data_IF_562001574685
#
_entry.id   IF_562001574685
#
_cell.length_a   1.000
_cell.length_b   1.000
_cell.length_c   1.000
_cell.angle_alpha   90.00
_cell.angle_beta   90.00
_cell.angle_gamma   90.00
#
_symmetry.space_group_name_H-M   'P 1'
#
loop_
_entity.id
_entity.type
_entity.pdbx_description
1 polymer ?
#
# COMPACT_ATOMS: atom_id res chain seq x y z
N UNK A 1 27.08 53.96 14.52
CA UNK A 1 26.30 53.50 15.55
C UNK A 1 26.42 51.98 15.83
N UNK A 2 25.94 52.17 17.15
CA UNK A 2 25.70 50.96 18.24
C UNK A 2 25.10 49.77 17.26
N UNK A 3 25.27 48.40 16.85
CA UNK A 3 25.56 47.98 18.66
C UNK A 3 26.51 46.12 18.50
N UNK A 4 27.19 45.99 19.61
CA UNK A 4 27.70 44.43 19.81
C UNK A 4 25.95 43.70 20.96
N UNK A 5 25.69 43.01 21.01
CA UNK A 5 24.84 42.20 21.18
C UNK A 5 25.68 41.00 22.43
N UNK A 6 25.77 41.26 23.32
CA UNK A 6 26.16 40.58 24.46
C UNK A 6 25.44 39.37 24.76
N UNK A 7 26.11 37.99 24.66
CA UNK A 7 25.20 36.92 25.16
C UNK A 7 24.70 36.72 26.35
N UNK A 8 23.81 36.12 27.35
CA UNK A 8 23.62 36.39 28.60
C UNK A 8 24.68 34.42 29.02
N UNK A 9 24.85 34.53 30.33
CA UNK A 9 25.47 33.29 30.20
C UNK A 9 24.48 32.24 30.71
N UNK A 10 24.64 31.31 30.47
CA UNK A 10 23.45 29.72 31.32
C UNK A 10 23.49 29.34 31.98
N UNK A 11 22.09 28.95 32.67
CA UNK A 11 22.21 28.41 33.75
C UNK A 11 23.22 27.13 34.09
N UNK A 12 23.72 27.29 35.76
CA UNK A 12 24.15 26.02 35.83
C UNK A 12 23.49 25.11 36.51
N UNK A 13 23.14 23.52 36.19
CA UNK A 13 22.29 22.92 36.75
C UNK A 13 22.67 22.39 38.04
N UNK A 14 22.21 22.23 39.14
CA UNK A 14 22.64 21.71 40.29
C UNK A 14 22.78 20.02 40.07
N UNK A 15 23.69 19.55 40.21
CA UNK A 15 24.08 18.25 40.52
C UNK A 15 23.11 16.82 41.21
N UNK A 16 22.20 16.13 41.45
CA UNK A 16 21.24 15.56 42.26
C UNK A 16 22.31 14.56 42.15
N UNK A 17 22.15 13.81 43.73
CA UNK A 17 22.99 12.47 43.87
C UNK A 17 21.57 11.43 43.74
N UNK A 18 21.83 10.08 43.47
CA UNK A 18 21.06 8.90 43.29
C UNK A 18 20.60 8.62 44.53
N UNK A 19 19.18 9.09 45.24
CA UNK A 19 18.67 8.68 45.91
C UNK A 19 18.09 6.73 45.40
N UNK A 20 18.05 6.20 46.83
CA UNK A 20 18.49 4.88 46.78
C UNK A 20 16.73 4.24 46.60
N UNK A 21 16.46 3.46 45.69
CA UNK A 21 15.20 2.78 45.33
C UNK A 21 14.54 1.81 46.22
N UNK A 22 13.52 2.42 46.84
CA UNK A 22 12.78 1.37 47.74
C UNK A 22 11.67 0.67 47.35
N UNK A 23 11.49 -0.75 47.12
CA UNK A 23 10.64 -1.40 45.98
C UNK A 23 9.27 -1.16 46.62
N UNK A 24 8.70 -0.21 45.41
CA UNK A 24 7.47 -0.79 44.99
C UNK A 24 6.53 -1.37 44.54
N UNK A 25 6.08 -2.52 45.12
CA UNK A 25 4.83 -3.40 44.88
C UNK A 25 4.27 -3.23 44.25
N UNK A 26 3.41 -3.07 43.10
CA UNK A 26 2.05 -3.64 42.26
C UNK A 26 1.75 -2.31 41.86
N UNK A 27 1.73 -2.48 40.32
CA UNK A 27 0.13 -2.32 39.52
C UNK A 27 0.53 -3.09 38.33
N UNK A 28 -0.03 -4.11 37.68
CA UNK A 28 -0.53 -4.01 36.34
C UNK A 28 -2.00 -3.60 36.20
N UNK A 29 -2.78 -2.99 35.27
CA UNK A 29 -3.22 -3.79 34.36
C UNK A 29 -3.18 -3.39 33.21
N UNK A 30 -3.37 -4.15 32.58
CA UNK A 30 -3.84 -4.09 30.87
C UNK A 30 -5.17 -3.57 30.81
N UNK A 31 -5.31 -2.81 30.09
CA UNK A 31 -5.86 -2.07 29.72
C UNK A 31 -6.15 -2.33 28.11
N UNK A 32 -6.46 -3.56 27.93
CA UNK A 32 -7.28 -3.75 26.40
C UNK A 32 -8.78 -3.19 26.30
N UNK A 33 -8.93 -2.27 26.03
CA UNK A 33 -9.97 -1.57 25.78
C UNK A 33 -10.72 -2.08 24.94
N UNK A 34 -11.84 -3.21 25.26
CA UNK A 34 -12.52 -3.82 25.03
C UNK A 34 -13.72 -2.41 23.98
N UNK A 35 -13.66 -2.33 22.74
CA UNK A 35 -14.53 -1.33 21.92
C UNK A 35 -15.89 -1.60 21.81
N UNK A 36 -16.41 -1.46 23.35
CA UNK A 36 -17.70 -1.67 23.47
C UNK A 36 -18.73 -0.42 22.37
N UNK A 37 -19.21 -1.08 20.90
CA UNK A 37 -19.53 -0.45 20.36
C UNK A 37 -21.54 -0.46 20.61
N UNK A 38 -21.87 -1.46 21.20
CA UNK A 38 -22.94 -1.63 21.13
C UNK A 38 -23.73 -0.22 21.65
N UNK A 39 -23.61 0.24 22.27
CA UNK A 39 -24.19 1.93 22.48
C UNK A 39 -23.73 2.94 21.92
N UNK A 40 -23.52 2.29 20.22
CA UNK A 40 -23.00 3.20 19.15
C UNK A 40 -24.08 3.41 18.49
N UNK A 41 -23.88 1.66 17.26
CA UNK A 41 -24.17 1.11 16.85
C UNK A 41 -25.65 0.19 16.68
N UNK A 42 -26.40 0.48 16.28
CA UNK A 42 -28.13 -0.64 16.34
C UNK A 42 -27.02 -2.23 16.08
N UNK A 43 -27.73 -2.94 16.46
CA UNK A 43 -27.51 -4.52 16.33
C UNK A 43 -27.51 -5.05 14.84
N UNK A 44 -28.37 -4.50 13.98
CA UNK A 44 -28.19 -4.71 12.56
C UNK A 44 -26.62 -3.85 12.00
N UNK A 45 -27.02 -2.91 12.38
CA UNK A 45 -25.20 -1.83 11.69
C UNK A 45 -23.99 -2.72 11.95
N UNK A 46 -23.76 -3.22 13.33
CA UNK A 46 -22.75 -4.19 14.26
C UNK A 46 -22.60 -5.36 12.92
N UNK A 47 -23.63 -6.03 13.03
CA UNK A 47 -23.22 -7.39 12.26
C UNK A 47 -23.05 -6.69 10.59
N UNK A 48 -23.92 -6.46 9.94
CA UNK A 48 -23.03 -5.31 8.81
C UNK A 48 -21.53 -5.16 8.63
N UNK A 49 -21.68 -4.13 9.85
CA UNK A 49 -20.00 -3.89 9.85
C UNK A 49 -18.96 -5.40 10.44
N UNK A 50 -19.49 -6.22 11.02
CA UNK A 50 -18.72 -7.49 11.30
C UNK A 50 -18.84 -8.19 9.70
N UNK A 51 -19.81 -8.49 9.05
CA UNK A 51 -19.74 -8.51 7.68
C UNK A 51 -18.62 -7.76 6.92
N UNK A 52 -18.45 -6.93 7.00
CA UNK A 52 -17.57 -5.73 5.76
C UNK A 52 -16.33 -6.14 6.57
N UNK A 53 -16.15 -6.28 7.72
CA UNK A 53 -14.76 -6.62 8.65
C UNK A 53 -14.06 -8.11 8.17
N UNK A 54 -15.13 -9.12 8.08
CA UNK A 54 -14.71 -10.34 7.68
C UNK A 54 -14.21 -10.93 6.37
N UNK A 55 -14.83 -9.57 4.94
CA UNK A 55 -14.97 -9.49 3.65
C UNK A 55 -13.60 -8.71 3.30
N UNK A 56 -13.12 -7.92 3.95
CA UNK A 56 -12.09 -7.17 4.08
C UNK A 56 -10.54 -8.32 4.00
N UNK A 57 -10.54 -9.18 5.48
CA UNK A 57 -9.96 -9.77 6.29
C UNK A 57 -9.85 -10.85 4.80
N UNK A 58 -10.83 -11.39 4.31
CA UNK A 58 -10.80 -12.82 3.06
C UNK A 58 -10.39 -11.94 1.63
N UNK A 59 -10.37 -10.87 1.45
CA UNK A 59 -10.01 -10.05 0.27
C UNK A 59 -8.90 -9.17 0.86
N UNK A 60 -7.79 -9.52 1.23
CA UNK A 60 -6.88 -8.21 1.67
C UNK A 60 -6.02 -8.52 0.31
N UNK A 61 -5.82 -7.22 0.34
CA UNK A 61 -5.11 -6.47 -0.94
C UNK A 61 -3.64 -6.09 -0.73
N UNK A 62 -2.44 -6.49 -1.72
CA UNK A 62 -1.06 -5.92 -1.37
C UNK A 62 -0.21 -6.86 -0.63
N UNK A 63 1.38 -6.40 -0.68
CA UNK A 63 1.90 -7.35 -0.32
C UNK A 63 2.34 -6.70 1.23
N UNK A 64 2.15 -7.71 2.64
CA UNK A 64 2.15 -8.05 3.54
C UNK A 64 3.39 -7.79 4.44
N UNK A 65 3.75 -6.48 4.77
CA UNK A 65 4.96 -6.69 5.88
C UNK A 65 5.39 -7.15 6.91
N UNK A 66 6.54 -7.54 6.99
CA UNK A 66 7.15 -8.83 7.64
C UNK A 66 6.63 -8.98 9.37
N UNK A 67 6.03 -7.88 9.73
CA UNK A 67 5.90 -7.61 10.97
C UNK A 67 3.82 -7.73 11.31
N UNK A 68 3.07 -7.63 10.11
CA UNK A 68 2.18 -7.90 9.88
C UNK A 68 1.33 -9.33 10.03
N UNK A 69 0.41 -9.82 10.52
CA UNK A 69 -0.68 -10.73 10.68
C UNK A 69 -0.28 -11.98 8.96
N UNK A 70 -0.12 -12.23 9.15
CA UNK A 70 -0.21 -12.83 8.11
C UNK A 70 -1.48 -13.96 7.53
N UNK A 71 -1.54 -14.54 8.31
CA UNK A 71 -2.65 -15.75 9.14
C UNK A 71 -4.05 -15.16 8.88
N UNK A 72 -5.43 -15.56 8.22
CA UNK A 72 -6.48 -14.44 8.74
C UNK A 72 -6.91 -15.54 9.67
N UNK A 73 -6.70 -16.51 10.00
CA UNK A 73 -7.83 -16.91 11.18
C UNK A 73 -6.95 -16.46 12.65
N UNK A 74 -6.07 -16.03 12.63
CA UNK A 74 -5.78 -14.82 13.49
C UNK A 74 -6.72 -13.64 14.19
N UNK A 75 -6.72 -12.81 12.35
CA UNK A 75 -7.75 -12.04 12.61
C UNK A 75 -8.78 -11.91 12.98
N UNK A 76 -9.03 -13.22 12.12
CA UNK A 76 -10.65 -13.57 12.76
C UNK A 76 -10.85 -13.50 14.24
N UNK A 77 -10.33 -14.81 14.75
CA UNK A 77 -10.32 -14.62 16.16
C UNK A 77 -10.04 -13.57 17.11
N UNK A 78 -9.30 -12.84 16.52
CA UNK A 78 -8.76 -10.84 17.20
C UNK A 78 -10.65 -10.07 16.70
N UNK A 79 -10.86 -10.21 15.28
CA UNK A 79 -12.14 -9.31 15.62
C UNK A 79 -13.84 -10.20 15.93
N UNK A 80 -13.98 -11.69 16.26
CA UNK A 80 -14.43 -12.33 16.96
C UNK A 80 -15.03 -11.68 18.45
N UNK A 81 -13.07 -11.72 18.96
CA UNK A 81 -13.38 -11.24 20.58
C UNK A 81 -13.38 -9.29 20.63
N UNK A 82 -13.32 -8.91 19.55
CA UNK A 82 -13.42 -7.29 19.68
C UNK A 82 -15.11 -7.00 19.88
N UNK A 83 -15.75 -8.23 18.81
CA UNK A 83 -16.92 -7.70 18.67
C UNK A 83 -18.07 -8.40 19.47
N UNK A 84 -16.96 -8.91 20.46
CA UNK A 84 -17.67 -10.30 21.19
C UNK A 84 -18.91 -10.89 20.49
N UNK A 85 -18.86 -11.42 19.08
CA UNK A 85 -19.67 -12.53 18.82
C UNK A 85 -19.22 -14.12 18.99
N UNK A 86 -20.56 -14.45 18.83
CA UNK A 86 -20.84 -16.02 19.47
C UNK A 86 -19.98 -16.81 18.61
N UNK A 87 -19.42 -17.88 18.82
CA UNK A 87 -19.05 -18.90 17.61
C UNK A 87 -19.60 -19.19 16.44
N UNK A 88 -21.18 -19.55 16.99
CA UNK A 88 -22.04 -20.36 16.00
C UNK A 88 -22.17 -19.09 15.27
N UNK A 89 -22.54 -18.26 15.40
CA UNK A 89 -22.98 -16.75 14.81
C UNK A 89 -21.59 -16.32 13.64
N UNK A 90 -20.46 -16.36 14.26
CA UNK A 90 -19.40 -16.25 13.57
C UNK A 90 -19.41 -17.16 12.31
N UNK A 91 -19.77 -18.28 12.47
CA UNK A 91 -19.73 -19.45 11.67
C UNK A 91 -20.57 -18.98 10.56
N UNK A 92 -21.94 -18.59 10.66
CA UNK A 92 -22.96 -18.26 10.05
C UNK A 92 -22.75 -16.99 8.97
N UNK A 93 -21.92 -16.01 9.54
CA UNK A 93 -21.64 -14.88 8.97
C UNK A 93 -20.09 -14.91 8.12
N UNK A 94 -19.33 -15.51 8.47
CA UNK A 94 -18.11 -16.03 8.01
C UNK A 94 -18.30 -16.59 6.33
N UNK A 95 -19.41 -18.11 6.96
CA UNK A 95 -19.63 -18.76 5.73
C UNK A 95 -20.70 -17.68 4.57
N UNK A 96 -21.21 -17.14 5.04
CA UNK A 96 -22.90 -16.14 3.84
C UNK A 96 -20.88 -15.28 3.42
N UNK A 97 -20.04 -14.47 4.01
CA UNK A 97 -19.04 -13.95 3.39
C UNK A 97 -17.86 -14.81 2.39
N UNK A 98 -18.00 -15.65 2.53
CA UNK A 98 -16.99 -16.54 1.36
C UNK A 98 -18.01 -16.71 0.30
N UNK A 99 -18.96 -16.75 0.41
CA UNK A 99 -20.04 -16.58 -0.76
C UNK A 99 -20.03 -15.34 -1.50
N UNK A 100 -20.03 -14.30 -1.09
CA UNK A 100 -20.54 -12.98 -1.54
C UNK A 100 -19.44 -12.83 -2.98
N UNK A 101 -19.50 -12.15 -3.56
CA UNK A 101 -18.53 -11.99 -5.59
C UNK A 101 -17.21 -11.51 -4.78
N UNK A 102 -15.89 -11.86 -5.50
CA UNK A 102 -14.81 -11.31 -5.14
C UNK A 102 -14.71 -10.05 -5.26
N UNK A 103 -13.80 -9.10 -4.86
CA UNK A 103 -13.63 -7.65 -5.25
C UNK A 103 -12.72 -7.45 -7.35
N UNK A 104 -13.34 -6.63 -8.02
CA UNK A 104 -12.83 -6.48 -9.17
C UNK A 104 -11.73 -5.75 -8.82
N UNK A 105 -10.23 -6.22 -8.85
CA UNK A 105 -9.40 -4.69 -8.69
C UNK A 105 -9.02 -3.79 -9.97
N UNK A 106 -9.11 -2.49 -10.10
CA UNK A 106 -9.10 -2.34 -11.51
C UNK A 106 -7.98 -0.54 -11.36
N UNK A 107 -6.74 -0.76 -12.06
CA UNK A 107 -5.92 0.45 -12.17
C UNK A 107 -6.45 1.52 -13.27
N UNK A 108 -6.91 2.84 -12.72
CA UNK A 108 -6.92 3.53 -13.38
C UNK A 108 -5.91 4.43 -13.91
N UNK A 109 -5.53 4.47 -15.05
CA UNK A 109 -4.22 5.29 -15.41
C UNK A 109 -4.57 6.24 -16.27
N UNK A 110 -3.77 7.28 -15.87
CA UNK A 110 -4.28 9.12 -17.05
C UNK A 110 -2.63 8.91 -18.03
N UNK A 111 -2.50 8.95 -19.08
CA UNK A 111 -1.60 9.83 -19.63
C UNK A 111 -1.65 10.78 -19.90
N UNK A 112 -0.84 11.36 -19.18
CA UNK A 112 -0.91 13.09 -19.17
C UNK A 112 -0.41 13.82 -20.63
N UNK A 113 1.20 14.01 -20.39
CA UNK A 113 2.05 14.55 -21.26
C UNK A 113 3.43 14.36 -21.23
N UNK A 114 3.86 14.15 -22.22
CA UNK A 114 5.51 14.30 -22.40
C UNK A 114 6.18 16.09 -22.11
N UNK A 115 7.38 15.84 -22.26
CA UNK A 115 7.96 17.37 -22.13
C UNK A 115 9.82 16.90 -22.70
N UNK A 116 9.85 17.56 -23.72
CA UNK A 116 11.37 17.79 -23.99
C UNK A 116 12.04 16.35 -24.58
N UNK A 117 10.98 15.57 -25.20
CA UNK A 117 11.48 14.63 -25.52
C UNK A 117 12.70 14.55 -26.92
N UNK A 118 13.10 13.17 -26.87
CA UNK A 118 13.90 13.55 -28.27
C UNK A 118 13.40 13.18 -29.83
N UNK A 119 14.12 14.31 -30.51
CA UNK A 119 13.60 14.13 -31.93
C UNK A 119 14.52 12.97 -32.45
N UNK A 120 13.59 12.11 -33.34
CA UNK A 120 14.32 10.66 -34.18
C UNK A 120 13.99 11.25 -35.38
N UNK A 121 13.13 12.17 -35.46
CA UNK A 121 12.99 12.38 -37.31
C UNK A 121 14.61 13.46 -37.67
N UNK A 122 14.17 13.36 -38.91
CA UNK A 122 15.07 14.16 -39.92
C UNK A 122 14.83 16.03 -39.61
N UNK A 123 13.36 16.21 -38.96
CA UNK A 123 12.86 17.63 -38.83
C UNK A 123 13.49 17.60 -37.38
N UNK A 124 14.07 17.06 -36.41
CA UNK A 124 14.56 17.33 -35.14
C UNK A 124 13.23 17.04 -34.43
N UNK A 125 11.58 16.61 -34.83
CA UNK A 125 11.02 16.34 -34.10
C UNK A 125 10.14 14.50 -34.27
N UNK A 126 9.49 14.45 -33.56
CA UNK A 126 8.66 13.03 -33.52
C UNK A 126 7.22 13.00 -33.48
N UNK A 127 7.13 11.73 -33.68
CA UNK A 127 5.26 11.15 -33.56
C UNK A 127 5.51 10.37 -32.21
N UNK A 128 5.54 11.04 -31.30
CA UNK A 128 5.04 9.80 -29.68
C UNK A 128 3.80 9.41 -29.56
N UNK A 129 4.00 8.10 -28.74
CA UNK A 129 2.64 7.60 -28.43
C UNK A 129 3.46 6.60 -27.10
N UNK A 130 2.25 6.29 -26.02
CA UNK A 130 2.68 5.50 -24.41
C UNK A 130 1.68 3.99 -25.19
N UNK A 131 2.81 3.31 -24.64
CA UNK A 131 2.54 1.87 -24.43
C UNK A 131 2.20 1.25 -23.02
N UNK A 132 1.48 1.33 -22.29
CA UNK A 132 0.99 0.67 -20.85
C UNK A 132 0.63 -0.90 -20.57
N UNK A 133 0.92 -1.67 -19.75
CA UNK A 133 1.05 -2.95 -19.41
C UNK A 133 1.13 -3.17 -17.72
N UNK A 134 0.79 -4.13 -17.38
CA UNK A 134 1.04 -4.48 -16.14
C UNK A 134 1.74 -5.62 -16.00
N UNK A 135 3.46 -6.09 -16.02
CA UNK A 135 4.06 -6.42 -16.02
C UNK A 135 2.98 -7.82 -14.19
N UNK A 136 3.16 -9.12 -14.42
CA UNK A 136 3.05 -9.90 -13.14
C UNK A 136 4.63 -10.45 -13.27
N UNK A 137 5.16 -9.66 -12.48
CA UNK A 137 6.61 -10.56 -11.65
C UNK A 137 6.21 -11.78 -11.13
N UNK A 138 6.63 -12.84 -12.36
CA UNK A 138 6.77 -14.62 -11.20
C UNK A 138 7.57 -14.69 -10.32
N UNK A 139 7.22 -14.58 -8.61
CA UNK A 139 8.62 -15.18 -8.29
C UNK A 139 8.80 -16.08 -8.25
N UNK A 140 10.31 -16.04 -8.90
CA UNK A 140 10.93 -17.38 -9.05
C UNK A 140 11.21 -17.89 -7.60
N UNK A 141 10.83 -18.74 -7.12
CA UNK A 141 10.88 -19.45 -6.02
C UNK A 141 12.49 -20.55 -6.22
N UNK A 142 13.71 -19.51 -6.23
CA UNK A 142 14.72 -19.93 -6.07
C UNK A 142 15.98 -19.11 -5.65
N UNK A 143 15.45 -18.75 -4.25
CA UNK A 143 16.58 -18.25 -3.13
C UNK A 143 17.35 -19.60 -3.55
N UNK A 144 18.81 -19.45 -4.08
CA UNK A 144 20.01 -20.39 -3.56
C UNK A 144 20.52 -19.93 -4.82
N UNK A 145 21.90 -19.09 -4.80
CA UNK A 145 23.16 -19.20 -5.50
C UNK A 145 23.52 -18.52 -6.80
N UNK A 146 24.25 -17.87 -6.33
CA UNK A 146 25.40 -16.98 -7.26
C UNK A 146 24.87 -16.24 -8.68
N UNK A 147 25.42 -15.29 -8.93
CA UNK A 147 25.94 -14.58 -9.74
C UNK A 147 25.68 -14.67 -11.06
N UNK A 148 24.50 -13.53 -11.75
CA UNK A 148 24.64 -13.39 -13.33
C UNK A 148 24.54 -12.09 -13.48
N UNK A 149 25.73 -11.55 -14.00
CA UNK A 149 25.85 -10.00 -13.90
C UNK A 149 25.60 -10.15 -15.58
N UNK A 150 24.35 -10.10 -16.15
CA UNK A 150 24.22 -10.05 -17.18
C UNK A 150 23.92 -8.82 -17.94
N UNK A 151 25.09 -8.57 -18.53
CA UNK A 151 24.52 -7.12 -19.58
C UNK A 151 23.35 -6.97 -20.05
N UNK A 152 22.09 -6.83 -19.50
CA UNK A 152 21.42 -6.14 -20.28
C UNK A 152 21.65 -5.05 -21.15
N UNK A 153 22.44 -5.10 -22.63
CA UNK A 153 22.19 -4.00 -23.62
C UNK A 153 20.68 -3.10 -23.41
N UNK A 154 20.68 -2.32 -23.50
CA UNK A 154 19.64 -1.63 -24.03
C UNK A 154 19.19 -2.09 -25.13
N UNK A 155 17.82 -2.73 -25.07
CA UNK A 155 17.18 -3.37 -25.88
C UNK A 155 15.90 -2.47 -25.88
N UNK A 156 15.82 -1.65 -27.25
CA UNK A 156 15.57 -0.75 -28.19
C UNK A 156 13.93 -0.75 -27.96
N UNK A 157 13.76 -0.36 -26.87
CA UNK A 157 11.87 -0.40 -27.21
C UNK A 157 10.80 -1.44 -28.16
N UNK A 158 11.10 -2.63 -27.47
CA UNK A 158 10.06 -3.57 -27.86
C UNK A 158 9.26 -4.03 -26.87
N UNK A 159 8.77 -3.71 -25.93
CA UNK A 159 8.04 -4.00 -24.78
C UNK A 159 6.96 -4.99 -25.32
N UNK A 160 6.66 -4.91 -26.76
CA UNK A 160 5.93 -6.25 -27.24
C UNK A 160 5.93 -7.69 -26.97
N UNK A 161 6.80 -8.13 -26.43
CA UNK A 161 7.04 -9.42 -26.25
C UNK A 161 6.96 -9.94 -24.55
N UNK A 162 6.92 -9.08 -23.80
CA UNK A 162 6.72 -9.34 -22.22
C UNK A 162 5.95 -9.31 -21.52
N UNK A 163 4.21 -8.92 -22.21
CA UNK A 163 3.15 -8.52 -22.21
C UNK A 163 2.27 -8.96 -23.21
N UNK A 164 1.29 -9.86 -22.82
CA UNK A 164 0.38 -10.00 -24.26
C UNK A 164 -0.12 -8.71 -24.87
N UNK A 165 -0.45 -9.10 -26.12
CA UNK A 165 -1.02 -7.66 -26.74
C UNK A 165 -2.14 -7.52 -26.67
N UNK A 166 -2.75 -8.43 -25.80
CA UNK A 166 -4.22 -8.08 -25.65
C UNK A 166 -4.44 -7.72 -24.47
N UNK A 167 -3.45 -7.29 -23.38
CA UNK A 167 -3.14 -7.29 -22.11
C UNK A 167 -2.64 -5.83 -22.17
N UNK A 168 -2.52 -5.20 -23.15
CA UNK A 168 -1.86 -3.94 -23.66
C UNK A 168 -2.58 -2.28 -24.23
N UNK A 169 -1.41 -1.61 -23.38
CA UNK A 169 -3.10 -0.27 -24.23
C UNK A 169 -1.85 0.51 -24.74
N UNK A 170 -2.44 1.52 -25.51
CA UNK A 170 -1.72 2.41 -26.30
C UNK A 170 -2.69 3.84 -26.35
N UNK A 171 -1.79 4.87 -26.28
CA UNK A 171 -2.18 6.15 -26.92
C UNK A 171 -2.13 6.87 -28.36
N UNK A 172 -2.94 7.37 -28.91
CA UNK A 172 -2.90 8.04 -29.68
C UNK A 172 -1.53 9.07 -30.17
N UNK A 173 -1.24 8.49 -31.47
CA UNK A 173 0.38 9.18 -32.01
C UNK A 173 -0.33 10.80 -31.83
N UNK A 174 0.86 11.28 -31.82
CA UNK A 174 0.84 13.19 -31.22
C UNK A 174 1.93 13.06 -32.95
N UNK A 175 1.79 13.83 -33.76
CA UNK A 175 2.27 14.34 -34.92
C UNK A 175 3.43 15.09 -34.49
N UNK A 176 4.86 15.13 -34.86
CA UNK A 176 5.91 16.47 -34.65
C UNK A 176 5.90 16.73 -33.74
N UNK A 177 5.77 16.17 -32.65
CA UNK A 177 6.40 17.07 -31.62
C UNK A 177 6.94 16.83 -30.58
N UNK A 178 7.45 17.27 -29.52
CA UNK A 178 8.62 17.33 -28.42
C UNK A 178 7.58 16.93 -27.28
N UNK A 179 6.55 17.60 -27.67
CA UNK A 179 5.83 18.18 -26.31
C UNK A 179 4.49 17.93 -26.12
N UNK A 180 4.32 16.21 -26.29
CA UNK A 180 2.72 15.57 -26.88
C UNK A 180 2.05 15.80 -25.43
N UNK A 181 0.30 15.79 -25.80
CA UNK A 181 -0.70 16.19 -24.63
C UNK A 181 -1.02 15.12 -25.12
N UNK A 182 -1.45 13.52 -24.37
CA UNK A 182 -2.67 12.78 -24.84
C UNK A 182 -3.78 13.20 -23.91
N UNK A 183 -3.75 13.64 -22.77
CA UNK A 183 -5.09 13.57 -21.56
C UNK A 183 -5.57 12.16 -21.75
N UNK A 184 -5.09 10.63 -22.02
CA UNK A 184 -5.80 9.44 -22.59
C UNK A 184 -6.08 8.78 -20.76
N UNK A 185 -6.82 8.43 -20.46
CA UNK A 185 -7.18 7.38 -19.73
C UNK A 185 -7.59 6.09 -20.11
N UNK A 186 -7.08 5.18 -19.39
CA UNK A 186 -7.43 3.80 -19.79
C UNK A 186 -8.06 2.87 -18.11
N UNK A 187 -8.74 2.11 -18.32
CA UNK A 187 -8.68 1.23 -17.08
C UNK A 187 -8.17 -0.43 -17.10
N UNK A 188 -7.47 -0.60 -16.34
CA UNK A 188 -6.36 -1.95 -17.05
C UNK A 188 -7.29 -2.78 -15.49
#
# INVERSE_FOLDING_TARGET
MASSAQFPPSPVHPSMEPESETPRKGKTPEDSRNMDLSHKLSKRELTTLYEDVLYTILHRVGKMELNHVTDPEELYEYVQKAFNIDPGEHRIILQRVKQLEKPIFCLKATVKQARNILGKDVSGLSDPYCFLGIETKKQDSSAHGASHHENKKRSKAVVKNLIPEDQTHRTQVIRQTLHPVWDETFIL
#
